data_IF_474523396613
#
_entry.id   IF_474523396613
#
_cell.length_a   1.000
_cell.length_b   1.000
_cell.length_c   1.000
_cell.angle_alpha   90.00
_cell.angle_beta   90.00
_cell.angle_gamma   90.00
#
_symmetry.space_group_name_H-M   'P 1'
#
loop_
_entity.id
_entity.type
_entity.pdbx_description
1 polymer ?
#
# COMPACT_ATOMS: atom_id res chain seq x y z
N UNK A 1 13.70 -22.76 87.04
CA UNK A 1 12.82 -21.97 86.00
C UNK A 1 14.13 -21.45 85.68
N UNK A 2 14.19 -22.30 84.24
CA UNK A 2 13.91 -22.41 82.77
C UNK A 2 14.88 -20.99 81.86
N UNK A 3 15.62 -21.84 80.97
CA UNK A 3 15.95 -21.48 79.79
C UNK A 3 15.96 -20.00 79.73
N UNK A 4 16.77 -19.31 79.09
CA UNK A 4 16.76 -18.75 77.78
C UNK A 4 18.09 -18.71 76.61
N UNK A 5 18.70 -19.44 76.05
CA UNK A 5 19.93 -19.70 75.35
C UNK A 5 19.50 -18.45 74.37
N UNK A 6 20.11 -17.05 73.68
CA UNK A 6 20.42 -16.28 72.63
C UNK A 6 21.03 -16.92 71.95
N UNK A 7 20.74 -17.36 70.73
CA UNK A 7 21.72 -17.97 69.36
C UNK A 7 22.96 -17.30 69.28
N UNK A 8 24.07 -18.17 69.44
CA UNK A 8 25.18 -17.52 69.00
C UNK A 8 25.30 -17.28 67.07
N UNK A 9 25.51 -16.33 67.10
CA UNK A 9 26.17 -15.46 65.80
C UNK A 9 26.59 -16.49 64.67
N UNK A 10 26.10 -16.94 63.65
CA UNK A 10 27.04 -17.72 62.72
C UNK A 10 28.00 -17.26 62.45
N UNK A 11 29.11 -18.31 62.13
CA UNK A 11 30.40 -17.86 61.52
C UNK A 11 29.76 -17.38 59.74
N UNK A 12 30.48 -15.90 60.30
CA UNK A 12 30.70 -15.31 58.81
C UNK A 12 30.76 -15.87 57.14
N UNK A 13 30.57 -16.68 56.29
CA UNK A 13 31.00 -17.53 55.24
C UNK A 13 32.13 -16.61 54.75
N UNK A 14 33.46 -17.18 54.69
CA UNK A 14 34.56 -17.01 54.57
C UNK A 14 34.31 -16.85 52.96
N UNK A 15 34.95 -15.42 52.51
CA UNK A 15 34.68 -14.79 51.30
C UNK A 15 35.27 -16.02 50.07
N UNK A 16 34.49 -16.11 49.08
CA UNK A 16 34.60 -16.86 48.11
C UNK A 16 35.71 -16.63 47.14
N UNK A 17 36.50 -15.47 47.41
CA UNK A 17 37.32 -14.96 46.55
C UNK A 17 38.81 -15.28 45.86
N UNK A 18 39.06 -16.60 46.63
CA UNK A 18 40.83 -16.64 46.64
C UNK A 18 40.68 -17.83 45.46
N UNK A 19 39.78 -18.72 44.88
CA UNK A 19 39.61 -19.54 44.12
C UNK A 19 39.62 -18.90 42.82
N UNK A 20 38.61 -17.79 42.37
CA UNK A 20 38.40 -17.28 40.78
C UNK A 20 39.04 -16.30 40.67
N UNK A 21 40.41 -16.18 41.44
CA UNK A 21 41.49 -14.85 41.01
C UNK A 21 42.19 -15.64 39.88
N UNK A 22 41.76 -14.54 38.32
CA UNK A 22 42.30 -15.22 37.03
C UNK A 22 43.70 -15.36 37.10
N UNK A 23 44.52 -16.40 36.52
CA UNK A 23 45.93 -16.59 36.61
C UNK A 23 46.65 -14.70 36.29
N UNK A 24 47.56 -14.28 36.44
CA UNK A 24 48.42 -13.07 36.28
C UNK A 24 49.55 -13.67 35.59
N UNK A 25 49.55 -12.95 34.45
CA UNK A 25 50.66 -12.50 33.44
C UNK A 25 52.01 -12.81 34.29
N UNK A 26 53.24 -13.36 34.00
CA UNK A 26 54.50 -13.48 34.31
C UNK A 26 55.17 -12.31 33.55
N UNK A 27 55.66 -11.01 34.03
CA UNK A 27 56.00 -10.30 33.64
C UNK A 27 57.99 -10.22 34.43
N UNK A 28 59.18 -10.59 33.44
CA UNK A 28 60.27 -10.50 34.09
C UNK A 28 61.13 -9.48 33.23
N UNK A 29 62.06 -9.08 33.90
CA UNK A 29 63.12 -8.51 33.66
C UNK A 29 63.96 -9.12 32.94
N UNK A 30 65.11 -8.11 31.79
CA UNK A 30 66.55 -9.32 31.51
C UNK A 30 67.44 -9.78 32.51
N UNK A 31 67.47 -8.54 33.57
CA UNK A 31 68.13 -9.07 35.05
C UNK A 31 68.10 -10.43 35.91
N UNK A 32 66.68 -10.54 36.04
CA UNK A 32 65.95 -10.95 36.77
C UNK A 32 65.76 -12.42 36.15
N UNK A 33 65.69 -12.80 35.05
CA UNK A 33 66.03 -13.91 33.67
C UNK A 33 67.07 -14.64 34.21
N UNK A 34 68.13 -13.81 34.13
CA UNK A 34 69.67 -14.33 34.23
C UNK A 34 69.97 -14.78 35.78
N UNK A 35 69.36 -14.64 36.53
CA UNK A 35 69.51 -14.47 37.86
C UNK A 35 68.54 -16.04 38.68
N UNK A 36 68.02 -16.36 37.96
CA UNK A 36 66.59 -17.39 38.44
C UNK A 36 67.34 -19.04 38.79
N UNK A 37 66.84 -19.34 39.29
CA UNK A 37 67.19 -21.03 39.28
C UNK A 37 66.17 -21.57 38.53
N UNK A 38 66.58 -22.77 38.32
CA UNK A 38 65.90 -23.69 37.34
C UNK A 38 64.31 -24.07 37.83
N UNK A 39 64.41 -24.25 38.82
CA UNK A 39 62.76 -24.33 39.97
C UNK A 39 61.83 -23.20 39.51
N UNK A 40 62.25 -22.55 39.85
CA UNK A 40 61.64 -20.83 40.07
C UNK A 40 61.11 -20.30 38.58
N UNK A 41 62.05 -20.73 37.33
CA UNK A 41 61.79 -20.70 36.38
C UNK A 41 60.97 -21.78 35.63
N UNK A 42 60.90 -22.99 36.22
CA UNK A 42 59.52 -23.82 35.66
C UNK A 42 58.28 -23.75 36.53
N UNK A 43 58.29 -22.70 37.66
CA UNK A 43 57.02 -22.22 38.33
C UNK A 43 56.56 -20.99 37.31
N UNK A 44 57.63 -20.13 37.08
CA UNK A 44 56.99 -18.36 36.27
C UNK A 44 56.49 -19.71 35.15
N UNK A 45 57.06 -20.55 34.29
CA UNK A 45 56.84 -21.03 33.22
C UNK A 45 55.13 -21.50 33.53
N UNK A 46 54.89 -22.05 33.93
CA UNK A 46 53.46 -23.17 34.42
C UNK A 46 52.37 -21.67 34.77
N UNK A 47 52.47 -20.97 35.78
CA UNK A 47 52.24 -19.62 35.65
C UNK A 47 51.78 -19.11 34.68
N UNK A 48 52.64 -18.90 33.81
CA UNK A 48 52.62 -18.17 32.26
C UNK A 48 51.45 -19.06 31.34
N UNK A 49 52.01 -20.11 31.37
CA UNK A 49 50.79 -21.54 30.29
C UNK A 49 49.68 -21.11 31.20
N UNK A 50 49.59 -21.86 32.14
CA UNK A 50 47.75 -21.37 32.95
C UNK A 50 47.19 -20.02 32.54
N UNK A 51 47.82 -18.93 32.09
CA UNK A 51 47.35 -17.63 32.18
C UNK A 51 46.84 -17.60 30.68
N UNK A 52 47.54 -18.42 29.73
CA UNK A 52 47.99 -18.76 28.11
C UNK A 52 46.46 -19.51 28.08
N UNK A 53 45.78 -20.41 28.97
CA UNK A 53 45.21 -21.48 28.58
C UNK A 53 43.90 -20.70 29.31
N UNK A 54 43.61 -20.09 30.34
CA UNK A 54 42.71 -19.00 30.62
C UNK A 54 42.35 -17.75 29.79
N UNK A 55 43.13 -17.19 28.97
CA UNK A 55 43.16 -16.54 28.15
C UNK A 55 42.48 -17.03 26.96
N UNK A 56 42.69 -17.89 25.80
CA UNK A 56 42.44 -18.93 25.22
C UNK A 56 41.19 -18.89 25.56
N UNK A 57 40.99 -20.07 26.66
CA UNK A 57 39.37 -20.16 27.35
C UNK A 57 38.50 -19.09 26.77
N UNK A 58 38.82 -18.20 27.50
CA UNK A 58 37.86 -17.05 27.36
C UNK A 58 37.95 -16.01 25.97
N UNK A 59 39.00 -16.26 25.14
CA UNK A 59 38.37 -15.73 23.68
C UNK A 59 37.47 -16.83 23.09
N UNK A 60 37.77 -17.94 23.01
CA UNK A 60 37.00 -19.32 22.61
C UNK A 60 35.72 -19.06 23.07
N UNK A 61 35.51 -18.05 24.19
CA UNK A 61 33.49 -18.22 24.80
C UNK A 61 33.23 -17.04 24.55
N UNK A 62 34.29 -16.12 24.47
CA UNK A 62 33.92 -14.54 23.53
C UNK A 62 33.13 -14.91 22.10
N UNK A 63 34.05 -15.73 21.31
CA UNK A 63 33.58 -16.09 20.01
C UNK A 63 32.22 -16.60 19.77
N UNK A 64 32.62 -17.56 20.58
CA UNK A 64 30.80 -18.59 20.84
C UNK A 64 29.72 -17.32 21.02
N UNK A 65 29.61 -16.40 22.28
CA UNK A 65 29.03 -15.72 22.73
C UNK A 65 28.54 -14.44 21.77
N UNK A 66 29.88 -14.31 20.79
CA UNK A 66 29.57 -13.38 19.25
C UNK A 66 28.91 -13.86 18.68
N UNK A 67 29.07 -15.36 18.34
CA UNK A 67 28.18 -16.23 17.19
C UNK A 67 27.08 -16.35 17.71
N UNK A 68 26.33 -16.57 18.78
CA UNK A 68 25.21 -16.31 19.36
C UNK A 68 24.15 -15.27 19.59
N UNK A 69 24.58 -14.27 19.93
CA UNK A 69 24.45 -12.63 19.54
C UNK A 69 24.33 -12.45 18.07
N UNK A 70 24.83 -12.63 17.12
CA UNK A 70 25.19 -12.61 15.72
C UNK A 70 23.90 -13.53 15.18
N UNK A 71 23.62 -14.34 15.14
CA UNK A 71 22.47 -15.09 14.98
C UNK A 71 21.10 -14.95 15.76
N UNK A 72 21.30 -14.30 16.87
CA UNK A 72 20.01 -13.92 17.60
C UNK A 72 19.89 -12.29 17.04
N UNK A 73 20.61 -11.70 16.61
CA UNK A 73 20.42 -10.61 15.80
C UNK A 73 19.97 -10.11 14.43
N UNK A 74 20.63 -11.37 13.40
CA UNK A 74 19.76 -12.28 12.51
C UNK A 74 18.29 -12.64 12.73
N UNK A 75 18.01 -12.60 13.27
CA UNK A 75 16.48 -13.76 14.15
C UNK A 75 15.88 -12.65 13.86
N UNK A 76 16.20 -12.00 14.99
CA UNK A 76 15.21 -10.35 14.60
C UNK A 76 14.71 -9.58 13.98
N UNK A 77 16.32 -9.58 13.28
CA UNK A 77 15.57 -8.77 12.03
C UNK A 77 15.07 -9.16 10.96
N UNK A 78 15.48 -11.01 10.83
CA UNK A 78 13.74 -11.69 9.89
C UNK A 78 13.18 -11.37 10.59
N UNK A 79 12.14 -11.25 11.84
CA UNK A 79 11.26 -11.76 12.60
C UNK A 79 10.65 -10.06 12.48
N UNK A 80 11.22 -8.54 12.45
CA UNK A 80 10.91 -7.48 12.36
C UNK A 80 10.60 -6.98 10.64
N UNK A 81 11.80 -8.14 9.78
CA UNK A 81 10.76 -7.88 8.19
C UNK A 81 9.71 -8.26 7.98
N UNK A 82 8.94 -9.64 8.56
CA UNK A 82 8.27 -10.34 8.16
C UNK A 82 6.77 -9.80 9.03
N UNK A 83 7.05 -9.14 10.03
CA UNK A 83 6.19 -8.30 11.04
C UNK A 83 5.84 -7.25 10.10
N UNK A 84 6.97 -6.41 9.83
CA UNK A 84 6.40 -5.55 9.10
C UNK A 84 5.47 -5.84 6.77
N UNK A 85 5.96 -6.41 6.79
CA UNK A 85 5.22 -6.94 5.66
C UNK A 85 3.69 -7.66 5.96
N UNK A 86 3.33 -8.42 7.41
CA UNK A 86 2.01 -8.47 7.75
C UNK A 86 1.27 -7.24 8.06
N UNK A 87 1.97 -6.29 8.76
CA UNK A 87 1.45 -5.28 8.50
C UNK A 87 1.18 -4.23 7.32
N UNK A 88 1.68 -4.46 6.60
CA UNK A 88 1.46 -3.80 4.93
C UNK A 88 0.01 -4.37 4.78
N UNK A 89 0.48 -5.30 4.47
CA UNK A 89 -1.14 -6.60 4.35
C UNK A 89 -2.19 -5.86 5.06
N UNK A 90 -2.08 -6.03 6.60
CA UNK A 90 -3.14 -5.70 7.74
C UNK A 90 -4.01 -4.23 7.04
N UNK A 91 -2.94 -2.91 6.86
CA UNK A 91 -3.56 -1.48 6.32
C UNK A 91 -4.15 -1.65 5.36
N UNK A 92 -3.48 -2.53 4.36
CA UNK A 92 -4.41 -2.63 2.70
C UNK A 92 -5.63 -3.18 3.33
N UNK A 93 -5.68 -4.15 3.76
CA UNK A 93 -7.16 -4.65 3.93
C UNK A 93 -8.34 -4.31 4.83
N UNK A 94 -7.41 -3.10 6.03
CA UNK A 94 -8.30 -2.61 6.86
C UNK A 94 -8.73 -1.32 5.49
N UNK A 95 -7.91 -0.81 4.44
CA UNK A 95 -8.08 -0.11 3.26
C UNK A 95 -9.46 -0.09 2.87
N UNK A 96 -9.50 -1.39 2.67
CA UNK A 96 -10.23 -1.95 1.31
C UNK A 96 -11.80 -2.00 2.03
N UNK A 97 -11.78 -2.43 3.62
CA UNK A 97 -13.09 -2.96 4.47
C UNK A 97 -13.32 -1.05 4.27
N UNK A 98 -12.56 -0.11 4.74
CA UNK A 98 -12.92 1.36 4.85
C UNK A 98 -13.67 1.78 3.71
N UNK A 99 -13.53 0.82 2.09
CA UNK A 99 -13.92 1.74 1.39
C UNK A 99 -15.45 1.40 1.21
N UNK A 100 -15.23 -0.31 1.27
CA UNK A 100 -16.47 -1.07 1.54
C UNK A 100 -17.46 -0.64 2.34
N UNK A 101 -16.98 -0.25 3.44
CA UNK A 101 -18.25 0.62 4.45
C UNK A 101 -19.09 1.98 3.94
N UNK A 102 -17.63 2.62 3.31
CA UNK A 102 -18.15 3.81 2.41
C UNK A 102 -19.01 3.79 1.42
N UNK A 103 -18.70 2.78 0.83
CA UNK A 103 -19.69 2.64 -0.26
C UNK A 103 -21.10 1.80 -0.01
N UNK A 104 -21.33 1.01 1.18
CA UNK A 104 -22.25 1.31 1.80
C UNK A 104 -23.53 2.25 1.88
N UNK A 105 -22.74 3.26 2.86
CA UNK A 105 -22.80 4.36 3.36
C UNK A 105 -24.05 5.35 1.92
N UNK A 106 -22.54 5.28 1.11
CA UNK A 106 -23.18 5.83 -0.31
C UNK A 106 -25.00 4.98 -0.49
N UNK A 107 -24.94 3.74 -0.62
CA UNK A 107 -26.24 2.86 -1.36
C UNK A 107 -27.07 3.08 -0.09
N UNK A 108 -26.98 3.08 1.19
CA UNK A 108 -28.14 3.42 2.27
C UNK A 108 -28.54 4.89 1.92
N UNK A 109 -27.69 5.94 1.34
CA UNK A 109 -28.21 7.16 1.25
C UNK A 109 -28.99 7.42 -0.05
N UNK A 110 -28.70 7.07 -1.03
CA UNK A 110 -29.22 6.94 -2.38
C UNK A 110 -30.65 6.06 -1.99
N UNK A 111 -30.59 5.00 -1.61
CA UNK A 111 -31.98 4.29 -1.15
C UNK A 111 -32.87 4.69 -0.33
N UNK A 112 -32.55 5.66 0.78
CA UNK A 112 -32.89 6.70 1.71
C UNK A 112 -33.81 7.92 0.59
N UNK A 113 -32.48 8.44 -0.04
CA UNK A 113 -33.03 9.42 -1.23
C UNK A 113 -34.07 8.73 -2.00
N UNK A 114 -34.04 8.21 -2.93
CA UNK A 114 -35.56 7.27 -3.06
C UNK A 114 -36.44 6.88 -2.71
N UNK A 115 -36.17 6.46 -1.57
CA UNK A 115 -37.02 6.03 -0.35
C UNK A 115 -38.23 7.10 0.16
N UNK A 116 -37.56 8.26 -0.12
CA UNK A 116 -38.39 9.57 0.05
C UNK A 116 -39.23 9.96 -1.05
N UNK A 117 -40.66 8.97 -0.90
CA UNK A 117 -41.89 9.75 -2.60
C UNK A 117 -41.75 10.83 -2.26
N UNK A 118 -41.78 12.18 -2.74
CA UNK A 118 -42.04 13.16 -2.76
C UNK A 118 -43.86 12.97 -2.92
N UNK A 119 -44.22 13.96 -1.92
CA UNK A 119 -45.56 14.26 -1.31
C UNK A 119 -46.98 14.20 -2.83
N UNK A 120 -46.11 14.81 -4.11
CA UNK A 120 -46.35 14.25 -5.15
C UNK A 120 -46.44 12.99 -5.81
N UNK A 121 -45.50 12.23 -6.08
CA UNK A 121 -45.18 10.94 -6.02
C UNK A 121 -46.29 10.17 -5.61
N UNK A 122 -46.48 10.22 -3.52
CA UNK A 122 -47.13 9.41 -3.31
C UNK A 122 -48.82 9.88 -3.66
N UNK A 123 -49.17 11.15 -3.62
CA UNK A 123 -50.24 11.43 -4.03
C UNK A 123 -50.80 10.79 -5.47
N UNK A 124 -50.00 10.59 -6.75
CA UNK A 124 -50.47 10.13 -8.06
C UNK A 124 -50.05 8.80 -7.82
N UNK A 125 -49.70 7.56 -6.65
CA UNK A 125 -49.70 6.77 -6.68
C UNK A 125 -51.06 5.83 -5.80
N UNK A 126 -51.27 6.89 -5.75
CA UNK A 126 -52.59 6.68 -4.45
C UNK A 126 -54.17 6.93 -5.00
N UNK A 127 -53.71 7.83 -6.15
CA UNK A 127 -55.17 8.07 -7.12
C UNK A 127 -54.96 6.80 -8.06
N UNK A 128 -56.06 6.17 -8.82
CA UNK A 128 -56.17 5.21 -10.03
C UNK A 128 -55.59 6.12 -10.95
N UNK A 129 -54.60 5.39 -11.54
CA UNK A 129 -54.34 6.29 -12.82
C UNK A 129 -55.06 6.88 -14.45
N UNK A 130 -56.19 5.85 -14.35
CA UNK A 130 -56.81 5.93 -14.43
C UNK A 130 -58.01 7.34 -14.15
N UNK A 131 -58.50 7.42 -13.18
CA UNK A 131 -58.86 8.45 -12.18
C UNK A 131 -57.82 9.93 -12.58
N UNK A 132 -56.56 9.77 -12.38
CA UNK A 132 -55.59 10.63 -12.46
C UNK A 132 -55.85 11.43 -13.90
N UNK A 133 -55.84 10.34 -14.81
CA UNK A 133 -55.89 10.80 -16.09
C UNK A 133 -57.28 11.57 -16.50
N UNK A 134 -58.22 11.64 -16.15
CA UNK A 134 -59.32 11.90 -16.30
C UNK A 134 -59.34 13.16 -15.35
N UNK A 135 -59.02 13.22 -14.70
CA UNK A 135 -58.87 14.31 -13.74
C UNK A 135 -57.72 15.55 -14.22
N UNK A 136 -56.77 15.00 -14.30
CA UNK A 136 -56.01 16.24 -15.68
C UNK A 136 -56.64 16.34 -16.59
N UNK A 137 -57.11 15.64 -17.58
CA UNK A 137 -58.07 16.31 -18.56
C UNK A 137 -59.17 17.36 -18.00
N UNK A 138 -59.65 16.80 -17.50
CA UNK A 138 -60.84 17.54 -16.53
C UNK A 138 -60.21 19.34 -16.13
N UNK A 139 -59.09 18.95 -15.82
CA UNK A 139 -58.27 20.45 -15.12
C UNK A 139 -57.54 21.54 -16.09
N UNK A 140 -57.16 20.87 -17.20
CA UNK A 140 -57.11 21.14 -18.58
C UNK A 140 -58.05 21.79 -19.27
N UNK A 141 -59.26 20.99 -19.32
CA UNK A 141 -60.18 21.42 -20.01
C UNK A 141 -61.05 22.92 -19.27
N UNK A 142 -60.80 22.68 -18.08
CA UNK A 142 -61.75 23.59 -16.67
C UNK A 142 -60.99 25.13 -17.10
N UNK A 143 -59.24 24.93 -17.37
CA UNK A 143 -58.52 26.24 -17.84
C UNK A 143 -58.12 26.56 -18.92
N UNK A 144 -58.71 25.52 -20.02
CA UNK A 144 -59.09 25.74 -21.35
C UNK A 144 -59.91 27.06 -21.48
N UNK A 145 -61.26 26.15 -21.04
CA UNK A 145 -62.21 27.28 -20.82
C UNK A 145 -62.45 28.28 -19.42
N UNK A 146 -62.24 28.06 -18.68
CA UNK A 146 -61.48 29.63 -18.16
C UNK A 146 -61.04 30.58 -19.11
N UNK A 147 -60.01 30.05 -19.60
CA UNK A 147 -58.95 31.21 -20.09
C UNK A 147 -60.17 32.32 -21.56
N UNK A 148 -60.64 31.04 -22.17
CA UNK A 148 -61.36 31.39 -23.75
C UNK A 148 -62.30 32.53 -22.55
N UNK A 149 -63.39 32.12 -21.60
CA UNK A 149 -64.21 33.00 -21.12
C UNK A 149 -63.31 34.30 -20.31
N UNK A 150 -62.59 34.05 -19.98
CA UNK A 150 -61.46 35.24 -20.02
C UNK A 150 -61.62 36.29 -21.32
N UNK A 151 -61.32 35.68 -22.33
CA UNK A 151 -60.54 36.02 -23.27
C UNK A 151 -61.65 36.76 -24.29
N UNK A 152 -63.03 35.98 -24.49
CA UNK A 152 -64.22 36.32 -24.82
C UNK A 152 -64.94 37.77 -23.95
N UNK A 153 -64.55 37.59 -22.75
CA UNK A 153 -64.98 38.65 -21.91
C UNK A 153 -64.17 39.81 -21.92
N UNK A 154 -62.56 39.38 -22.25
CA UNK A 154 -61.55 40.77 -22.63
C UNK A 154 -62.16 41.37 -23.44
N UNK A 155 -62.68 40.46 -24.77
CA UNK A 155 -62.80 40.81 -26.29
C UNK A 155 -64.04 42.19 -25.89
N UNK A 156 -65.31 41.61 -25.43
CA UNK A 156 -66.45 42.36 -24.95
C UNK A 156 -66.58 43.47 -24.56
N UNK A 157 -65.38 43.09 -23.40
CA UNK A 157 -64.90 44.36 -22.60
C UNK A 157 -64.62 45.39 -23.57
N UNK A 158 -63.24 44.86 -24.72
CA UNK A 158 -62.41 45.95 -25.34
C UNK A 158 -62.84 46.19 -26.94
N UNK A 159 -64.51 45.51 -26.82
CA UNK A 159 -65.64 46.55 -27.68
C UNK A 159 -65.82 48.18 -26.97
N UNK A 160 -65.61 48.45 -25.62
CA UNK A 160 -65.98 49.58 -24.93
C UNK A 160 -64.75 50.41 -24.58
N UNK A 161 -63.64 49.72 -24.84
CA UNK A 161 -62.34 50.37 -25.35
C UNK A 161 -62.30 52.02 -24.82
N UNK A 162 -62.10 52.31 -24.36
CA UNK A 162 -61.60 54.05 -24.07
C UNK A 162 -60.13 54.30 -23.57
N UNK A 163 -58.99 54.89 -24.29
CA UNK A 163 -57.66 55.00 -23.47
C UNK A 163 -57.68 55.07 -22.05
N UNK A 164 -58.00 56.02 -21.47
CA UNK A 164 -58.61 56.99 -20.34
C UNK A 164 -59.04 55.53 -19.31
N UNK A 165 -59.82 54.56 -19.61
CA UNK A 165 -60.32 53.97 -18.89
C UNK A 165 -59.07 53.22 -18.05
N UNK A 166 -60.08 52.81 -17.11
CA UNK A 166 -59.11 52.02 -16.13
C UNK A 166 -58.26 50.50 -16.88
N UNK A 167 -59.14 49.79 -17.33
CA UNK A 167 -58.62 48.81 -17.76
C UNK A 167 -58.12 49.22 -18.92
N UNK A 168 -58.09 49.90 -19.87
CA UNK A 168 -57.22 50.35 -20.70
C UNK A 168 -55.71 50.96 -19.94
N UNK A 169 -55.69 51.58 -18.72
CA UNK A 169 -54.72 52.19 -17.97
C UNK A 169 -53.67 50.50 -17.67
N UNK A 170 -54.60 49.89 -17.16
CA UNK A 170 -53.91 48.30 -16.96
C UNK A 170 -53.23 47.77 -17.70
N UNK A 171 -53.70 47.53 -18.71
CA UNK A 171 -53.16 46.70 -20.62
C UNK A 171 -51.96 47.21 -20.58
N UNK A 172 -51.84 49.28 -20.30
CA UNK A 172 -50.59 49.67 -20.83
C UNK A 172 -49.81 49.88 -19.54
N UNK A 173 -50.14 49.37 -18.75
CA UNK A 173 -48.84 49.29 -17.27
C UNK A 173 -48.68 48.04 -17.74
N UNK A 174 -49.28 46.96 -18.29
CA UNK A 174 -48.67 45.04 -18.60
C UNK A 174 -47.67 45.40 -19.69
N UNK A 175 -48.20 45.91 -20.91
CA UNK A 175 -47.33 46.21 -22.01
C UNK A 175 -46.11 46.83 -21.07
N UNK A 176 -46.16 47.85 -20.95
CA UNK A 176 -44.90 48.78 -20.18
C UNK A 176 -43.64 48.11 -19.37
N UNK A 177 -44.43 47.44 -18.39
CA UNK A 177 -43.76 46.22 -17.53
C UNK A 177 -43.22 44.96 -18.96
N UNK A 178 -44.24 44.31 -19.48
CA UNK A 178 -43.46 43.59 -20.85
C UNK A 178 -42.26 44.30 -21.75
N UNK A 179 -42.13 45.43 -21.88
CA UNK A 179 -41.39 45.78 -22.52
C UNK A 179 -39.70 45.85 -21.55
N UNK A 180 -40.06 46.37 -20.23
CA UNK A 180 -38.95 46.09 -19.15
C UNK A 180 -38.37 44.91 -18.80
N UNK A 181 -39.11 44.19 -18.67
CA UNK A 181 -38.73 42.48 -18.92
C UNK A 181 -37.48 41.95 -20.05
N UNK A 182 -38.31 42.55 -21.17
CA UNK A 182 -37.72 42.19 -22.34
C UNK A 182 -36.48 42.67 -22.27
N UNK A 183 -36.19 43.97 -21.78
CA UNK A 183 -34.74 45.09 -21.73
C UNK A 183 -34.20 43.92 -20.84
N UNK A 184 -34.80 43.50 -19.68
CA UNK A 184 -33.82 42.97 -18.51
C UNK A 184 -33.64 41.58 -19.19
N UNK A 185 -34.33 40.76 -19.93
CA UNK A 185 -33.63 39.60 -20.60
C UNK A 185 -32.83 39.92 -21.32
N UNK A 186 -32.22 41.15 -22.11
CA UNK A 186 -31.52 41.30 -23.07
C UNK A 186 -30.43 41.89 -22.50
N UNK A 187 -30.22 42.40 -20.88
CA UNK A 187 -29.19 42.36 -20.66
C UNK A 187 -28.98 41.22 -19.86
N UNK A 188 -29.63 40.15 -19.24
CA UNK A 188 -29.10 39.42 -19.01
C UNK A 188 -28.39 38.40 -19.57
N UNK A 189 -28.99 38.53 -21.30
CA UNK A 189 -28.04 37.95 -21.98
C UNK A 189 -27.02 38.37 -22.67
N UNK A 190 -27.12 40.25 -22.64
CA UNK A 190 -25.93 40.59 -22.98
C UNK A 190 -24.97 40.80 -21.84
N UNK A 191 -24.84 39.98 -20.49
CA UNK A 191 -24.15 40.39 -19.41
C UNK A 191 -22.95 39.65 -19.71
N UNK A 192 -22.30 38.97 -20.66
CA UNK A 192 -21.04 37.74 -21.20
C UNK A 192 -21.24 36.88 -20.53
N UNK A 193 -21.60 36.88 -19.20
CA UNK A 193 -21.80 35.37 -18.47
C UNK A 193 -21.99 34.13 -19.09
N UNK A 194 -23.09 34.31 -20.03
CA UNK A 194 -23.47 33.21 -20.72
C UNK A 194 -22.19 32.42 -22.10
N UNK A 195 -21.52 33.92 -22.51
CA UNK A 195 -20.36 33.75 -23.35
C UNK A 195 -18.97 32.62 -22.52
N UNK A 196 -18.94 33.42 -21.39
CA UNK A 196 -18.11 32.35 -20.36
C UNK A 196 -18.10 31.50 -20.04
N UNK A 197 -19.26 30.98 -19.53
CA UNK A 197 -19.15 29.84 -19.38
C UNK A 197 -19.86 29.14 -20.63
N UNK A 198 -20.29 29.55 -21.65
CA UNK A 198 -20.18 28.47 -22.74
C UNK A 198 -18.51 28.74 -23.31
N UNK A 199 -17.84 29.30 -22.96
CA UNK A 199 -16.35 29.42 -22.84
C UNK A 199 -15.24 28.09 -22.07
N UNK A 200 -15.92 28.04 -21.09
CA UNK A 200 -15.26 27.59 -19.54
C UNK A 200 -15.48 25.69 -20.01
N UNK A 201 -16.60 25.46 -20.49
CA UNK A 201 -17.57 24.39 -20.70
C UNK A 201 -16.69 23.87 -22.34
N UNK A 202 -16.54 24.21 -23.21
CA UNK A 202 -15.08 24.09 -24.33
C UNK A 202 -13.93 24.05 -23.93
N UNK A 203 -13.73 24.39 -23.16
CA UNK A 203 -12.34 24.33 -22.57
C UNK A 203 -12.10 22.96 -21.79
N UNK A 204 -13.33 22.96 -20.71
CA UNK A 204 -12.97 21.60 -20.27
C UNK A 204 -13.69 20.36 -20.98
N UNK A 205 -14.35 20.34 -22.06
CA UNK A 205 -14.45 19.47 -23.24
C UNK A 205 -13.54 19.12 -23.28
N UNK A 206 -12.22 20.28 -23.99
CA UNK A 206 -10.69 20.08 -24.60
C UNK A 206 -10.18 19.13 -24.11
N UNK A 207 -9.59 19.69 -22.65
CA UNK A 207 -8.94 18.79 -21.65
C UNK A 207 -8.97 17.44 -21.41
N UNK A 208 -10.88 17.14 -20.95
CA UNK A 208 -11.31 15.88 -21.05
C UNK A 208 -11.14 15.06 -22.32
N UNK A 209 -11.19 15.57 -23.36
CA UNK A 209 -10.92 14.70 -24.49
C UNK A 209 -9.43 14.22 -24.76
N UNK A 210 -8.38 15.34 -24.04
CA UNK A 210 -6.95 15.01 -24.51
C UNK A 210 -6.48 14.26 -23.37
N UNK A 211 -6.78 14.35 -22.26
CA UNK A 211 -6.48 13.06 -21.25
C UNK A 211 -7.33 11.70 -21.43
N UNK A 212 -8.58 12.09 -22.35
CA UNK A 212 -8.90 10.43 -22.88
C UNK A 212 -7.55 9.95 -23.77
N UNK A 213 -7.70 10.80 -24.83
CA UNK A 213 -6.48 10.37 -25.45
C UNK A 213 -4.88 10.28 -25.16
N UNK A 214 -4.84 10.95 -24.06
CA UNK A 214 -3.13 10.65 -23.52
C UNK A 214 -3.61 8.70 -23.08
N UNK A 215 -4.74 8.54 -21.92
CA UNK A 215 -5.42 7.14 -21.46
C UNK A 215 -5.48 6.34 -22.60
N UNK A 216 -5.55 6.50 -24.01
CA UNK A 216 -5.74 5.16 -24.63
C UNK A 216 -4.44 5.22 -25.56
N UNK A 217 -3.01 6.04 -25.58
CA UNK A 217 -1.97 6.23 -26.02
C UNK A 217 -1.01 5.57 -24.99
N UNK A 218 -1.42 5.33 -23.13
CA UNK A 218 -0.97 4.72 -22.44
C UNK A 218 -1.06 3.51 -22.57
N UNK A 219 -2.38 3.20 -22.78
CA UNK A 219 -3.15 1.53 -22.80
C UNK A 219 -2.47 0.94 -24.06
N UNK A 220 -2.02 1.58 -25.22
CA UNK A 220 -1.64 1.02 -26.29
C UNK A 220 -0.15 0.67 -25.86
N UNK A 221 0.86 1.35 -24.93
CA UNK A 221 1.95 1.07 -24.81
C UNK A 221 2.15 0.21 -23.36
N UNK A 222 1.12 -0.36 -22.89
CA UNK A 222 0.84 -0.98 -22.02
C UNK A 222 0.59 -2.56 -22.34
N UNK A 223 -0.03 -2.47 -23.68
CA UNK A 223 -0.05 -3.61 -24.59
C UNK A 223 0.97 -4.00 -25.35
N UNK A 224 1.65 -2.99 -26.00
CA UNK A 224 3.26 -3.30 -26.30
C UNK A 224 4.12 -4.03 -25.33
N UNK A 225 3.93 -3.38 -24.64
CA UNK A 225 4.90 -3.97 -23.25
C UNK A 225 4.77 -5.34 -22.73
N UNK A 226 3.34 -5.68 -22.93
CA UNK A 226 2.71 -7.29 -22.32
C UNK A 226 3.57 -8.32 -23.50
N UNK A 227 3.24 -7.92 -24.80
CA UNK A 227 3.32 -8.49 -25.72
C UNK A 227 5.02 -8.72 -25.81
N UNK A 228 6.31 -7.80 -25.65
CA UNK A 228 7.44 -7.79 -25.27
C UNK A 228 7.65 -8.83 -24.23
N UNK A 229 7.42 -8.88 -23.19
CA UNK A 229 7.44 -9.61 -22.19
C UNK A 229 6.95 -10.64 -21.77
N UNK A 230 5.56 -10.99 -23.07
CA UNK A 230 5.70 -12.58 -23.33
C UNK A 230 6.98 -13.05 -24.20
N UNK A 231 7.24 -12.75 -25.48
CA UNK A 231 8.07 -12.17 -25.95
C UNK A 231 9.88 -13.16 -25.20
N UNK A 232 9.97 -12.30 -24.43
CA UNK A 232 10.75 -12.46 -23.57
C UNK A 232 10.82 -13.42 -23.03
N UNK A 233 9.77 -14.20 -22.63
CA UNK A 233 9.46 -15.25 -21.26
C UNK A 233 9.58 -16.72 -22.39
N UNK A 234 9.29 -16.09 -24.22
CA UNK A 234 9.09 -17.25 -24.49
C UNK A 234 10.41 -17.62 -24.49
N UNK A 235 11.59 -16.63 -24.70
CA UNK A 235 13.24 -17.00 -25.05
C UNK A 235 13.81 -17.44 -23.78
N UNK A 236 13.33 -16.96 -22.59
CA UNK A 236 13.65 -17.60 -21.37
C UNK A 236 13.64 -18.90 -21.20
N UNK A 237 12.45 -19.34 -21.61
CA UNK A 237 11.79 -21.11 -21.99
C UNK A 237 12.60 -21.78 -22.58
N UNK A 238 12.95 -21.21 -23.97
CA UNK A 238 13.64 -21.76 -25.00
C UNK A 238 15.29 -22.06 -24.49
N UNK A 239 15.83 -21.04 -24.11
CA UNK A 239 17.14 -21.46 -23.41
C UNK A 239 17.32 -22.35 -22.16
N UNK A 240 16.47 -22.41 -21.38
CA UNK A 240 16.30 -23.29 -20.17
C UNK A 240 15.85 -24.59 -20.70
N UNK A 241 15.30 -24.64 -21.53
CA UNK A 241 15.25 -26.03 -21.84
C UNK A 241 16.25 -26.22 -23.05
N UNK A 242 17.34 -25.75 -23.37
CA UNK A 242 18.43 -26.00 -24.22
C UNK A 242 19.48 -26.07 -23.00
N UNK A 243 19.71 -25.41 -22.31
CA UNK A 243 20.53 -25.60 -21.00
C UNK A 243 20.47 -27.14 -19.96
N UNK A 244 18.77 -27.59 -20.23
CA UNK A 244 18.46 -28.59 -19.64
C UNK A 244 18.80 -29.70 -20.33
N UNK A 245 18.70 -29.64 -21.40
CA UNK A 245 19.16 -30.81 -22.53
C UNK A 245 20.54 -30.96 -22.37
N UNK A 246 21.63 -29.83 -22.68
CA UNK A 246 22.95 -29.49 -22.47
C UNK A 246 23.67 -30.46 -21.16
N UNK A 247 22.67 -29.97 -20.14
CA UNK A 247 22.83 -30.49 -18.61
C UNK A 247 22.89 -32.12 -18.63
N UNK A 248 21.84 -32.46 -19.52
CA UNK A 248 21.40 -33.97 -19.46
C UNK A 248 22.25 -34.78 -20.15
N UNK A 249 23.08 -34.11 -20.98
CA UNK A 249 23.46 -34.73 -22.03
C UNK A 249 25.51 -35.01 -21.19
N UNK A 250 25.49 -34.15 -20.85
CA UNK A 250 26.89 -33.48 -19.77
C UNK A 250 26.50 -35.10 -18.61
N UNK A 251 25.97 -34.97 -18.22
CA UNK A 251 25.63 -36.21 -16.83
C UNK A 251 25.63 -37.62 -17.48
N UNK A 252 24.73 -37.58 -18.51
CA UNK A 252 25.58 -38.47 -19.41
C UNK A 252 26.12 -39.43 -19.84
N UNK A 253 27.16 -38.50 -20.33
CA UNK A 253 28.49 -38.40 -20.73
C UNK A 253 29.53 -38.74 -19.54
N UNK A 254 28.94 -37.93 -18.59
CA UNK A 254 29.89 -37.84 -17.23
C UNK A 254 29.66 -39.81 -16.40
N UNK A 255 28.52 -39.89 -16.82
CA UNK A 255 28.14 -41.63 -16.07
C UNK A 255 28.74 -42.70 -17.01
N UNK A 256 29.20 -41.95 -18.41
CA UNK A 256 29.62 -43.38 -19.97
C UNK A 256 31.12 -42.98 -18.96
N UNK A 257 31.88 -42.07 -18.88
CA UNK A 257 33.36 -41.67 -18.82
C UNK A 257 33.25 -42.83 -16.91
N UNK A 258 32.77 -42.52 -15.94
CA UNK A 258 32.72 -43.19 -14.89
C UNK A 258 32.71 -44.91 -15.29
N UNK A 259 31.55 -45.43 -16.00
CA UNK A 259 31.50 -47.07 -16.39
C UNK A 259 32.80 -47.11 -16.74
N UNK A 260 32.98 -46.83 -18.00
CA UNK A 260 34.51 -46.79 -18.83
C UNK A 260 35.63 -47.24 -17.96
N UNK A 261 36.13 -46.00 -16.91
CA UNK A 261 36.92 -45.87 -16.21
C UNK A 261 37.00 -46.90 -14.62
N UNK A 262 35.74 -47.83 -14.66
CA UNK A 262 35.57 -48.97 -13.72
C UNK A 262 35.81 -50.13 -14.50
N UNK A 263 35.34 -50.24 -15.70
CA UNK A 263 35.81 -51.13 -17.02
C UNK A 263 37.30 -51.45 -17.03
N UNK A 264 38.44 -50.14 -17.21
CA UNK A 264 39.45 -50.00 -17.45
C UNK A 264 40.34 -50.46 -16.49
N UNK A 265 39.58 -50.64 -14.89
CA UNK A 265 39.98 -50.31 -13.55
C UNK A 265 40.58 -52.18 -13.12
N UNK A 266 41.11 -52.47 -14.34
CA UNK A 266 40.98 -53.66 -13.83
C UNK A 266 42.52 -54.89 -14.36
N UNK A 267 43.07 -54.00 -15.62
CA UNK A 267 44.58 -53.37 -15.23
C UNK A 267 45.24 -52.58 -14.97
N UNK A 268 46.27 -52.87 -14.36
CA UNK A 268 47.43 -51.97 -13.71
C UNK A 268 47.17 -51.43 -12.63
N UNK A 269 47.80 -51.36 -11.31
CA UNK A 269 47.61 -51.53 -9.94
C UNK A 269 48.54 -50.36 -9.62
N UNK A 270 48.64 -49.60 -8.33
CA UNK A 270 49.35 -49.08 -7.17
C UNK A 270 50.32 -47.41 -8.45
N UNK A 271 49.05 -46.50 -7.26
CA UNK A 271 49.57 -45.06 -7.27
C UNK A 271 48.77 -44.59 -5.75
N UNK A 272 49.32 -44.58 -4.86
CA UNK A 272 48.78 -43.72 -3.30
C UNK A 272 48.86 -42.48 -3.84
N UNK A 273 48.10 -41.33 -3.17
CA UNK A 273 48.21 -40.04 -3.19
C UNK A 273 46.91 -39.73 -2.47
N UNK A 274 46.98 -39.80 -1.46
CA UNK A 274 45.55 -39.21 -0.57
C UNK A 274 46.34 -37.57 -0.26
N UNK A 275 45.47 -36.50 -0.12
CA UNK A 275 44.65 -36.31 1.11
C UNK A 275 43.38 -36.29 1.60
N UNK A 276 42.75 -36.77 2.44
CA UNK A 276 41.81 -36.36 3.90
C UNK A 276 40.75 -35.35 2.94
N UNK A 277 39.61 -35.83 3.65
CA UNK A 277 38.27 -35.32 3.99
C UNK A 277 38.24 -34.14 4.94
N UNK A 278 37.49 -33.31 4.87
CA UNK A 278 36.47 -32.82 5.22
C UNK A 278 35.32 -33.25 5.10
N UNK A 279 34.27 -33.67 5.77
CA UNK A 279 33.03 -33.92 5.40
C UNK A 279 31.83 -32.68 5.93
N UNK A 280 30.57 -32.56 5.53
CA UNK A 280 29.62 -32.12 5.80
C UNK A 280 28.53 -31.73 4.93
N UNK A 281 27.66 -32.68 4.71
CA UNK A 281 26.29 -32.73 4.13
C UNK A 281 25.32 -32.23 5.48
N UNK A 282 25.19 -31.24 4.99
CA UNK A 282 23.59 -30.76 5.93
C UNK A 282 22.43 -30.49 5.23
N UNK A 283 21.19 -31.23 4.80
CA UNK A 283 20.07 -30.82 4.22
C UNK A 283 19.39 -29.75 4.32
N UNK A 284 18.80 -28.99 3.40
CA UNK A 284 17.64 -28.05 3.63
C UNK A 284 16.66 -28.61 2.43
N UNK A 285 15.63 -29.41 2.60
CA UNK A 285 14.61 -29.21 2.06
C UNK A 285 14.13 -27.67 2.03
N UNK A 286 13.79 -26.98 0.88
CA UNK A 286 12.77 -26.30 0.50
C UNK A 286 11.97 -26.60 -0.75
N UNK A 287 10.99 -26.96 -0.76
CA UNK A 287 10.08 -27.41 -1.44
C UNK A 287 9.58 -25.71 -2.44
N UNK A 288 10.65 -25.59 -3.44
CA UNK A 288 10.23 -24.34 -4.51
C UNK A 288 8.72 -24.63 -4.58
N UNK A 289 7.75 -24.26 -3.79
CA UNK A 289 6.25 -24.43 -4.43
C UNK A 289 6.30 -22.73 -5.42
N UNK A 290 5.90 -23.35 -6.60
CA UNK A 290 5.66 -22.44 -7.69
C UNK A 290 4.82 -21.44 -7.26
N UNK A 291 5.23 -20.12 -6.25
CA UNK A 291 3.76 -19.42 -6.11
C UNK A 291 3.67 -18.28 -7.56
N UNK A 292 2.40 -18.84 -8.32
CA UNK A 292 1.57 -18.36 -9.27
C UNK A 292 1.68 -16.38 -9.02
N UNK A 293 2.64 -15.04 -9.48
CA UNK A 293 2.61 -14.47 -9.34
C UNK A 293 1.31 -13.62 -9.70
N UNK A 294 -0.37 -13.50 -9.01
CA UNK A 294 -0.99 -12.98 -9.51
C UNK A 294 -0.87 -11.22 -9.46
N UNK A 295 -0.02 -10.90 -10.65
CA UNK A 295 0.28 -9.49 -10.64
C UNK A 295 -1.15 -8.87 -10.51
N UNK A 296 -1.04 -7.84 -9.61
CA UNK A 296 -2.14 -6.86 -9.20
C UNK A 296 -2.07 -5.72 -9.93
N UNK A 297 -2.48 -5.14 -10.68
CA UNK A 297 -2.52 -3.80 -11.41
C UNK A 297 -2.77 -2.95 -10.05
N UNK A 298 -2.10 -2.33 -10.04
CA UNK A 298 -1.45 -0.66 -9.59
C UNK A 298 -1.12 0.11 -9.88
N UNK A 299 -1.39 0.88 -10.88
CA UNK A 299 -0.74 1.92 -11.41
C UNK A 299 -0.46 3.20 -10.18
N UNK A 300 0.84 3.10 -9.60
CA UNK A 300 1.20 4.19 -8.59
C UNK A 300 1.55 5.77 -9.87
N UNK A 301 0.47 6.43 -9.48
CA UNK A 301 0.05 7.57 -9.63
C UNK A 301 0.95 8.27 -8.12
N UNK A 302 2.29 8.36 -8.30
CA UNK A 302 3.02 9.60 -6.90
C UNK A 302 1.94 10.70 -7.08
N UNK A 303 0.84 11.04 -6.56
CA UNK A 303 0.70 12.26 -5.94
C UNK A 303 1.25 13.12 -5.17
N UNK A 304 2.49 13.59 -5.35
CA UNK A 304 2.95 14.60 -4.66
C UNK A 304 2.11 15.59 -3.81
N UNK A 305 1.80 15.80 -2.64
CA UNK A 305 0.80 16.02 -1.18
C UNK A 305 0.68 17.61 -1.55
N UNK A 306 0.20 18.03 -2.73
CA UNK A 306 -0.01 19.66 -2.77
C UNK A 306 -1.72 19.43 -1.98
N UNK A 307 -1.91 19.53 -0.63
CA UNK A 307 -3.36 19.58 0.04
C UNK A 307 -3.94 20.75 0.05
N UNK A 308 -4.90 21.06 -0.70
CA UNK A 308 -5.19 22.50 -1.28
C UNK A 308 -6.93 22.46 -0.46
N UNK A 309 -6.26 22.71 1.27
CA UNK A 309 -7.09 22.89 2.15
C UNK A 309 -8.21 24.11 2.01
N UNK A 310 -9.16 24.02 0.61
CA UNK A 310 -10.37 25.16 0.96
C UNK A 310 -11.37 25.48 2.32
N UNK A 311 -10.92 26.34 3.49
CA UNK A 311 -11.88 26.85 4.74
C UNK A 311 -12.99 27.63 3.61
N UNK A 312 -14.03 27.57 4.73
CA UNK A 312 -15.33 27.91 4.44
C UNK A 312 -15.50 29.18 3.80
N UNK A 313 -14.58 30.12 3.80
CA UNK A 313 -14.54 31.62 4.16
C UNK A 313 -13.36 31.71 2.63
N UNK A 314 -13.14 31.34 2.19
CA UNK A 314 -12.29 31.46 1.02
C UNK A 314 -11.47 32.39 0.59
N UNK A 315 -10.34 32.25 1.46
CA UNK A 315 -9.05 33.05 1.14
C UNK A 315 -7.83 31.79 1.29
N UNK A 316 -7.58 31.96 0.30
CA UNK A 316 -5.90 30.54 -0.22
C UNK A 316 -4.42 31.78 0.38
N UNK A 317 -4.40 30.89 1.18
CA UNK A 317 -2.89 31.00 1.68
C UNK A 317 -1.96 29.99 1.26
N UNK A 318 -1.03 29.88 0.78
CA UNK A 318 0.05 29.10 0.38
C UNK A 318 1.07 29.09 1.81
N UNK A 319 1.31 27.40 1.91
CA UNK A 319 2.26 27.35 2.97
C UNK A 319 3.41 26.94 2.51
N UNK A 320 4.70 27.81 2.82
CA UNK A 320 5.81 27.43 2.55
C UNK A 320 6.46 26.52 3.77
N UNK A 321 7.28 25.39 2.84
CA UNK A 321 7.91 24.79 3.13
C UNK A 321 9.41 24.46 4.27
N UNK A 322 9.58 24.27 5.56
CA UNK A 322 10.90 23.78 6.27
C UNK A 322 10.89 22.46 5.99
#
# INVERSE_FOLDING_TARGET
MSDQAGPGVPPQPSSPDEKDRAPNRVVLNDSELGSLSSAEFATHWRQQDTYITSLEQRLSQQEGELAELRLTADRSRCQLTESQQREKVLVRRLAAKEQETQDYVCQVNELKTAQIPTNSSLRSTLVDPAVNSLLQILRAELQTTKARLEDTQNELSAWKFTPDSNTGKRLMAKCRMLYHENEDLGKITSSGRVAKLEGDLALQTSFSEEVRKSQLELDSFLADLDEDVEGMQSTILYLQQELRKANEATVALQRENSSLKQQNGRANGDSVCDPDRTDSESEANRTTRVKRVRRSSVLSIDYEDDTLVINSNGDVAMSDAE
#
